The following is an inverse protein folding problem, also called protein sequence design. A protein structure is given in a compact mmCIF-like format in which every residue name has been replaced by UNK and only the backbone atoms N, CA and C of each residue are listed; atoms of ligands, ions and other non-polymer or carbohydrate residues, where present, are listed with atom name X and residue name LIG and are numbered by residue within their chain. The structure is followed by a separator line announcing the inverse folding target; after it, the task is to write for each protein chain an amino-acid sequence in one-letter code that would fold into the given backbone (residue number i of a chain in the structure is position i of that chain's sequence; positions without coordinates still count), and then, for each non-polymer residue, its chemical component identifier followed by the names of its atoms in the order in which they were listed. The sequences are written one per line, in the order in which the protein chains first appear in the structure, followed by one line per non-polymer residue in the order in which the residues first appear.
data_IF_028450803404
#
_entry.id   IF_028450803404
#
_cell.length_a   1.000
_cell.length_b   1.000
_cell.length_c   1.000
_cell.angle_alpha   90.00
_cell.angle_beta   90.00
_cell.angle_gamma   90.00
#
_symmetry.space_group_name_H-M   'P 1'
#
loop_
_entity.id
_entity.type
_entity.pdbx_description
1 polymer ?
#
# COMPACT_ATOMS: atom_id res chain seq x y z
N UNK A 1 15.32 -26.24 27.46
CA UNK A 1 15.71 -25.86 26.57
C UNK A 1 15.13 -24.33 26.21
N UNK A 2 13.86 -23.90 26.01
CA UNK A 2 13.92 -22.31 26.08
C UNK A 2 14.69 -21.44 26.57
N UNK A 3 15.08 -21.72 27.83
CA UNK A 3 15.82 -21.15 28.61
C UNK A 3 17.99 -20.92 28.05
N UNK A 4 18.24 -21.49 27.02
CA UNK A 4 19.18 -21.92 26.30
C UNK A 4 18.80 -20.91 25.02
N UNK A 5 17.58 -21.09 24.36
CA UNK A 5 17.12 -20.39 23.29
C UNK A 5 16.81 -19.12 23.25
N UNK A 6 16.36 -18.22 24.61
CA UNK A 6 16.53 -17.32 24.72
C UNK A 6 17.43 -16.91 25.41
N UNK A 7 18.50 -17.49 25.97
CA UNK A 7 19.89 -16.70 26.15
C UNK A 7 20.63 -16.83 24.75
N UNK A 8 20.47 -17.47 23.83
CA UNK A 8 21.14 -17.04 22.60
C UNK A 8 20.48 -16.11 22.02
N UNK A 9 19.32 -15.48 21.71
CA UNK A 9 18.90 -14.94 21.35
C UNK A 9 18.76 -13.30 21.65
N UNK A 10 19.68 -13.54 23.15
CA UNK A 10 20.02 -12.02 23.32
C UNK A 10 21.24 -11.61 22.99
N UNK A 11 21.96 -12.75 22.51
CA UNK A 11 23.37 -12.28 21.93
C UNK A 11 23.08 -10.88 21.06
N UNK A 12 24.05 -10.50 20.45
CA UNK A 12 24.41 -9.18 19.50
C UNK A 12 24.44 -9.54 18.11
N UNK A 13 23.43 -9.26 17.43
CA UNK A 13 23.21 -10.01 16.07
C UNK A 13 22.51 -11.19 15.44
N UNK A 14 22.38 -12.03 16.43
CA UNK A 14 21.60 -12.88 16.60
C UNK A 14 19.92 -13.13 16.22
N UNK A 15 19.23 -13.11 15.27
CA UNK A 15 17.43 -12.99 14.98
C UNK A 15 16.77 -13.87 15.40
N UNK A 16 17.32 -15.47 15.19
CA UNK A 16 16.45 -16.59 15.79
C UNK A 16 17.65 -17.42 16.03
N UNK A 17 16.95 -18.46 17.13
CA UNK A 17 18.24 -19.82 17.79
C UNK A 17 17.24 -20.75 17.78
N UNK A 18 17.26 -21.75 17.82
CA UNK A 18 16.41 -23.25 17.89
C UNK A 18 17.06 -24.17 18.08
N UNK A 19 17.18 -24.94 19.30
CA UNK A 19 18.09 -26.01 20.11
C UNK A 19 16.99 -27.27 19.62
N UNK A 20 17.92 -28.41 19.15
CA UNK A 20 17.12 -29.99 18.76
C UNK A 20 17.72 -30.75 20.10
N UNK A 21 17.04 -30.96 20.87
CA UNK A 21 17.53 -32.64 21.68
C UNK A 21 17.09 -34.43 21.45
N UNK A 22 17.97 -34.91 21.83
CA UNK A 22 17.71 -36.30 21.67
C UNK A 22 16.60 -36.55 22.71
N UNK A 23 16.09 -37.61 22.14
CA UNK A 23 15.55 -38.30 23.62
C UNK A 23 15.42 -38.54 24.56
N UNK A 24 16.57 -38.50 24.88
CA UNK A 24 18.05 -38.61 26.67
C UNK A 24 17.94 -37.10 26.60
N UNK A 25 17.40 -36.39 26.44
CA UNK A 25 17.61 -34.95 26.59
C UNK A 25 18.86 -33.68 26.58
N UNK A 26 19.77 -34.22 25.80
CA UNK A 26 20.99 -33.99 25.06
C UNK A 26 20.63 -33.07 24.41
N UNK A 27 21.81 -32.12 24.12
CA UNK A 27 21.51 -31.24 22.85
C UNK A 27 22.10 -31.72 21.19
N UNK A 28 21.54 -32.40 20.26
CA UNK A 28 21.69 -32.84 19.51
C UNK A 28 22.26 -31.79 17.99
N UNK A 29 21.60 -30.66 18.11
CA UNK A 29 21.70 -29.81 17.29
C UNK A 29 21.32 -27.90 18.05
N UNK A 30 22.22 -27.05 17.30
CA UNK A 30 21.95 -25.61 17.74
C UNK A 30 21.56 -25.33 16.14
N UNK A 31 20.53 -24.15 15.95
CA UNK A 31 20.45 -23.72 14.55
C UNK A 31 20.14 -22.06 15.34
N UNK A 32 21.25 -21.32 14.39
CA UNK A 32 21.31 -20.11 14.87
C UNK A 32 21.43 -19.07 13.48
N UNK A 33 20.08 -18.04 13.39
CA UNK A 33 20.11 -17.01 12.30
C UNK A 33 20.65 -15.96 12.79
N UNK A 34 22.04 -15.28 12.13
CA UNK A 34 22.55 -14.24 12.00
C UNK A 34 22.28 -13.02 10.91
N UNK A 35 22.28 -11.64 11.30
CA UNK A 35 22.71 -10.88 10.32
C UNK A 35 24.00 -10.85 9.46
N UNK A 36 24.24 -10.87 8.52
CA UNK A 36 25.08 -11.11 7.42
C UNK A 36 26.56 -10.16 8.10
N UNK A 37 26.14 -9.39 8.50
CA UNK A 37 27.49 -8.05 9.32
C UNK A 37 28.15 -9.31 10.33
N UNK A 38 28.00 -10.36 10.97
CA UNK A 38 28.64 -11.11 11.48
C UNK A 38 29.37 -12.46 10.94
N UNK A 39 31.09 -12.34 11.63
CA UNK A 39 31.59 -13.55 11.15
C UNK A 39 31.10 -14.95 11.95
N UNK A 40 30.82 -15.87 10.98
CA UNK A 40 30.46 -17.17 11.76
C UNK A 40 30.94 -17.70 12.76
N UNK A 41 32.29 -17.64 13.27
CA UNK A 41 33.16 -18.38 13.39
C UNK A 41 33.07 -17.55 15.06
N UNK A 42 32.91 -16.19 15.01
CA UNK A 42 32.83 -15.62 16.45
C UNK A 42 31.50 -15.21 17.16
N UNK A 43 30.70 -15.91 15.88
CA UNK A 43 29.21 -16.58 16.46
C UNK A 43 28.80 -17.17 17.57
N UNK A 44 30.05 -18.61 17.08
CA UNK A 44 29.98 -19.83 17.63
C UNK A 44 30.26 -19.82 18.74
N UNK A 45 31.18 -18.86 19.16
CA UNK A 45 32.54 -18.20 19.79
C UNK A 45 31.38 -17.94 21.04
N UNK A 46 30.32 -16.82 20.49
CA UNK A 46 30.03 -16.17 21.81
C UNK A 46 29.13 -17.12 22.30
N UNK A 47 28.20 -18.00 21.41
CA UNK A 47 27.00 -18.61 21.72
C UNK A 47 28.21 -19.77 22.91
N UNK A 48 29.12 -19.85 22.58
CA UNK A 48 30.15 -20.82 23.66
C UNK A 48 30.06 -20.47 25.19
N UNK A 49 30.88 -19.02 24.80
CA UNK A 49 31.14 -18.09 26.10
C UNK A 49 29.68 -18.04 26.77
N UNK A 50 28.76 -17.71 26.51
CA UNK A 50 27.63 -17.19 27.11
C UNK A 50 27.17 -18.18 27.58
N UNK A 51 26.68 -19.39 27.07
CA UNK A 51 26.28 -20.69 27.93
C UNK A 51 27.08 -21.14 28.90
N UNK A 52 28.27 -21.23 28.65
CA UNK A 52 29.03 -21.47 29.94
C UNK A 52 29.05 -20.54 31.00
N UNK A 53 28.74 -19.35 30.97
CA UNK A 53 29.57 -18.40 31.68
C UNK A 53 28.09 -17.90 32.43
N UNK A 54 26.32 -18.20 31.76
CA UNK A 54 25.20 -18.10 32.49
C UNK A 54 24.34 -19.61 32.73
N UNK A 55 25.11 -20.42 32.25
CA UNK A 55 23.93 -21.79 32.09
C UNK A 55 24.92 -23.02 32.60
N UNK A 56 26.16 -22.49 32.83
CA UNK A 56 27.28 -23.50 32.90
C UNK A 56 27.42 -24.64 32.07
N UNK A 57 26.80 -24.60 30.84
CA UNK A 57 26.25 -25.59 29.94
C UNK A 57 27.65 -25.03 29.08
N UNK A 58 28.02 -26.44 28.68
CA UNK A 58 29.33 -26.94 27.59
C UNK A 58 29.06 -27.62 26.58
N UNK A 59 28.61 -27.48 25.47
CA UNK A 59 28.71 -27.60 23.68
C UNK A 59 29.71 -27.84 22.89
N UNK A 60 29.39 -28.33 21.97
CA UNK A 60 30.32 -28.83 21.18
C UNK A 60 30.57 -27.72 19.85
N UNK A 61 31.39 -27.22 19.40
CA UNK A 61 31.08 -26.10 18.36
C UNK A 61 30.52 -26.71 17.53
N UNK A 62 30.64 -27.64 16.88
CA UNK A 62 30.23 -29.02 15.59
C UNK A 62 28.41 -29.60 15.61
N UNK A 63 28.03 -28.74 16.70
CA UNK A 63 26.25 -28.92 16.63
C UNK A 63 25.90 -27.63 16.51
N UNK A 64 26.46 -26.30 16.44
CA UNK A 64 26.07 -25.02 16.11
C UNK A 64 26.26 -24.83 15.00
N UNK A 65 25.29 -24.79 14.25
CA UNK A 65 25.18 -24.46 12.91
C UNK A 65 24.56 -22.57 12.24
N UNK A 66 25.26 -22.08 11.95
CA UNK A 66 25.23 -20.54 11.92
C UNK A 66 24.80 -20.62 10.02
N UNK A 67 23.46 -19.69 10.10
CA UNK A 67 22.65 -19.37 8.74
C UNK A 67 23.04 -17.87 9.08
N UNK A 68 23.88 -17.31 7.46
CA UNK A 68 23.53 -15.85 7.75
C UNK A 68 22.58 -15.51 6.69
N UNK A 69 21.30 -14.34 7.09
CA UNK A 69 20.74 -13.89 6.14
C UNK A 69 21.49 -12.24 5.53
N UNK A 70 21.60 -12.37 4.59
CA UNK A 70 21.73 -11.43 3.73
C UNK A 70 20.66 -10.24 4.25
N UNK A 71 21.04 -8.68 4.10
CA UNK A 71 19.51 -8.24 4.24
C UNK A 71 18.22 -8.14 3.54
N UNK A 72 17.50 -9.71 4.01
CA UNK A 72 16.65 -9.67 3.24
C UNK A 72 15.70 -9.85 3.89
N UNK A 73 14.79 -8.15 3.77
CA UNK A 73 13.59 -8.42 4.26
C UNK A 73 12.59 -9.50 4.06
N UNK A 74 11.99 -9.80 5.22
CA UNK A 74 11.26 -10.85 4.97
C UNK A 74 10.25 -10.60 3.35
N UNK A 75 10.23 -12.35 3.01
CA UNK A 75 9.62 -12.43 2.07
C UNK A 75 7.97 -12.25 1.73
N UNK A 76 7.25 -11.98 3.05
CA UNK A 76 6.54 -11.46 3.00
C UNK A 76 5.88 -10.22 2.25
N UNK A 77 6.99 -9.02 3.14
CA UNK A 77 7.12 -7.48 2.41
C UNK A 77 7.42 -7.04 1.02
N UNK A 78 8.39 -8.20 0.49
CA UNK A 78 8.57 -8.60 -0.88
C UNK A 78 7.29 -8.95 -1.79
N UNK A 79 6.66 -9.84 -1.56
CA UNK A 79 5.18 -9.83 -2.00
C UNK A 79 4.21 -9.27 -1.48
N UNK A 80 4.13 -8.68 -0.50
CA UNK A 80 2.97 -7.34 -0.65
C UNK A 80 3.63 -6.25 -1.42
N UNK A 81 5.11 -5.92 -1.40
CA UNK A 81 5.84 -4.74 -2.22
C UNK A 81 5.77 -4.75 -3.43
N UNK A 82 5.90 -5.86 -3.95
CA UNK A 82 5.60 -6.77 -5.65
C UNK A 82 4.12 -6.62 -6.14
N UNK A 83 3.13 -6.96 -4.81
CA UNK A 83 1.83 -6.97 -5.34
C UNK A 83 1.37 -5.34 -5.47
N UNK A 84 1.49 -4.46 -4.26
CA UNK A 84 1.76 -3.44 -3.94
C UNK A 84 2.15 -2.64 -5.54
N UNK A 85 3.43 -2.38 -5.81
CA UNK A 85 3.94 -2.04 -6.57
C UNK A 85 3.24 -2.54 -7.98
N UNK A 86 2.78 -3.57 -8.35
CA UNK A 86 1.94 -3.96 -9.92
C UNK A 86 0.73 -3.42 -9.87
N UNK A 87 0.10 -3.30 -8.45
CA UNK A 87 -1.32 -2.63 -8.36
C UNK A 87 -1.35 -1.35 -8.59
N UNK A 88 -0.37 -0.45 -7.73
CA UNK A 88 -0.14 0.38 -7.99
C UNK A 88 0.46 0.84 -9.20
N UNK A 89 1.26 0.38 -10.28
CA UNK A 89 0.60 0.64 -11.63
C UNK A 89 -0.50 0.26 -12.45
N UNK A 90 -1.17 -0.62 -11.76
CA UNK A 90 -2.54 -0.66 -12.58
C UNK A 90 -3.71 0.41 -12.02
N UNK A 91 -3.67 1.31 -11.00
CA UNK A 91 -4.92 1.66 -10.85
C UNK A 91 -4.35 3.42 -11.10
N UNK A 92 -5.52 4.36 -11.46
CA UNK A 92 -5.52 5.44 -11.47
C UNK A 92 -5.17 6.13 -10.20
N UNK A 93 -4.06 6.86 -9.29
CA UNK A 93 -3.99 7.75 -8.42
C UNK A 93 -3.89 8.68 -8.37
N UNK A 94 -4.83 9.79 -7.08
CA UNK A 94 -5.12 10.71 -6.34
C UNK A 94 -3.91 10.85 -6.20
N UNK A 95 -3.57 12.70 -7.00
CA UNK A 95 -2.43 12.92 -6.32
C UNK A 95 -2.52 14.56 -5.59
N UNK A 96 -3.43 15.35 -6.21
CA UNK A 96 -3.88 16.73 -5.84
C UNK A 96 -5.26 17.20 -5.96
N UNK A 97 -6.08 17.97 -5.05
CA UNK A 97 -7.55 18.76 -5.39
C UNK A 97 -6.79 20.04 -4.69
N UNK A 98 -6.71 21.33 -6.11
CA UNK A 98 -6.99 22.50 -5.47
C UNK A 98 -7.90 23.30 -6.02
N UNK A 99 -8.75 23.72 -4.76
CA UNK A 99 -10.23 24.65 -4.95
C UNK A 99 -9.88 26.16 -4.86
N UNK A 100 -10.30 26.87 -6.00
CA UNK A 100 -9.88 28.09 -5.73
C UNK A 100 -11.29 29.39 -5.73
N UNK A 101 -11.11 30.65 -5.80
CA UNK A 101 -12.28 31.31 -6.45
C UNK A 101 -11.68 31.71 -7.77
N UNK A 102 -12.60 31.53 -8.98
CA UNK A 102 -12.14 31.78 -10.17
C UNK A 102 -12.22 34.04 -10.24
N UNK A 103 -12.16 33.84 -11.49
CA UNK A 103 -12.15 35.43 -12.01
C UNK A 103 -13.36 35.85 -12.04
N UNK A 104 -14.63 35.48 -12.24
CA UNK A 104 -15.83 35.66 -12.05
C UNK A 104 -16.40 35.69 -10.26
N UNK A 105 -17.37 36.45 -10.00
CA UNK A 105 -17.89 36.70 -8.52
C UNK A 105 -18.69 35.11 -8.78
N UNK A 106 -18.99 34.64 -7.39
CA UNK A 106 -19.65 32.89 -7.27
C UNK A 106 -19.15 32.00 -7.89
N UNK A 107 -17.92 31.97 -8.62
CA UNK A 107 -17.01 31.02 -8.98
C UNK A 107 -16.06 30.49 -8.63
N UNK A 108 -15.85 29.07 -8.55
CA UNK A 108 -15.32 28.56 -8.22
C UNK A 108 -14.05 27.13 -9.15
N UNK A 109 -12.63 27.79 -8.84
CA UNK A 109 -12.39 26.57 -10.13
C UNK A 109 -11.52 25.44 -9.55
N UNK A 110 -11.63 24.04 -10.03
CA UNK A 110 -11.44 22.89 -9.25
C UNK A 110 -10.20 22.70 -10.10
N UNK A 111 -9.26 22.01 -9.61
CA UNK A 111 -8.24 21.79 -10.61
C UNK A 111 -7.90 20.30 -10.00
N UNK A 112 -7.40 19.12 -10.42
CA UNK A 112 -7.69 17.92 -9.89
C UNK A 112 -5.95 17.72 -10.59
N UNK A 113 -5.41 16.44 -10.31
CA UNK A 113 -4.50 15.55 -10.43
C UNK A 113 -4.35 14.38 -10.29
N UNK A 114 -4.32 13.60 -11.42
CA UNK A 114 -3.93 12.07 -10.71
C UNK A 114 -2.83 11.45 -12.10
N UNK A 115 -2.36 10.31 -11.28
CA UNK A 115 -1.31 9.46 -12.37
C UNK A 115 -1.51 8.51 -12.85
N UNK A 116 -1.33 7.81 -13.18
CA UNK A 116 -1.53 6.29 -14.29
C UNK A 116 -0.21 5.90 -14.12
N UNK A 117 0.59 4.78 -13.69
CA UNK A 117 2.18 4.49 -14.09
C UNK A 117 2.98 5.91 -13.85
N UNK A 118 4.07 6.22 -14.99
CA UNK A 118 4.38 7.31 -15.18
C UNK A 118 4.28 7.81 -15.72
N UNK A 119 2.69 8.03 -15.85
CA UNK A 119 2.12 9.86 -16.44
C UNK A 119 1.27 9.89 -15.83
N UNK A 120 1.00 11.62 -15.74
CA UNK A 120 0.77 12.62 -14.78
C UNK A 120 -0.60 13.16 -15.70
N UNK A 121 -1.69 13.04 -15.23
CA UNK A 121 -2.71 13.99 -15.83
C UNK A 121 -3.08 15.66 -15.14
N UNK A 122 -3.18 16.49 -15.26
CA UNK A 122 -4.05 17.57 -14.60
C UNK A 122 -5.62 17.95 -15.70
N UNK A 123 -6.49 18.39 -15.22
CA UNK A 123 -7.53 19.36 -15.54
C UNK A 123 -8.13 20.58 -14.99
N UNK A 124 -8.56 21.43 -15.29
CA UNK A 124 -9.66 22.66 -14.38
C UNK A 124 -10.63 22.88 -15.17
N UNK A 125 -11.10 22.57 -13.73
CA UNK A 125 -12.95 22.70 -14.02
C UNK A 125 -13.18 24.19 -13.50
N UNK A 126 -14.46 24.61 -13.91
CA UNK A 126 -15.05 25.94 -13.32
C UNK A 126 -16.84 25.52 -12.94
N UNK A 127 -17.12 25.66 -11.42
CA UNK A 127 -18.14 25.91 -11.13
C UNK A 127 -19.21 26.62 -11.05
N UNK A 128 -20.29 26.86 -10.27
CA UNK A 128 -20.70 28.16 -9.44
C UNK A 128 -20.29 27.49 -8.40
N UNK A 129 -20.08 28.46 -7.22
CA UNK A 129 -19.65 28.02 -5.59
C UNK A 129 -20.99 27.93 -4.94
N UNK A 130 -20.87 27.20 -4.86
CA UNK A 130 -22.42 26.32 -4.34
C UNK A 130 -22.14 24.65 -4.04
N UNK A 131 -22.48 23.99 -3.26
CA UNK A 131 -21.66 22.40 -2.59
C UNK A 131 -21.82 21.97 -3.55
N UNK A 132 -23.11 21.47 -4.12
CA UNK A 132 -23.03 20.65 -5.14
C UNK A 132 -22.26 20.97 -6.25
N UNK A 133 -21.98 22.22 -6.99
CA UNK A 133 -21.47 22.46 -8.10
C UNK A 133 -19.74 22.20 -8.22
N UNK A 134 -19.52 22.51 -6.76
CA UNK A 134 -18.13 22.59 -6.79
C UNK A 134 -17.62 20.64 -6.63
N UNK A 135 -18.73 19.85 -6.42
CA UNK A 135 -18.55 18.50 -6.14
C UNK A 135 -18.59 17.73 -7.74
N UNK A 136 -19.57 18.67 -8.43
CA UNK A 136 -19.90 18.14 -9.83
C UNK A 136 -18.50 18.43 -10.81
N UNK A 137 -17.75 19.83 -10.34
CA UNK A 137 -16.41 20.38 -11.13
C UNK A 137 -15.26 19.66 -10.54
N UNK A 138 -15.47 19.27 -9.10
CA UNK A 138 -14.24 18.26 -9.02
C UNK A 138 -14.26 16.76 -9.55
N UNK A 139 -15.59 16.01 -9.57
CA UNK A 139 -16.01 15.27 -10.33
C UNK A 139 -15.82 15.47 -12.22
N UNK A 140 -15.75 16.05 -12.75
CA UNK A 140 -15.91 16.47 -13.87
C UNK A 140 -14.27 16.65 -14.23
N UNK A 141 -13.91 17.22 -13.55
CA UNK A 141 -12.18 17.19 -13.34
C UNK A 141 -11.58 16.21 -13.42
N UNK A 142 -11.55 15.18 -12.22
CA UNK A 142 -11.66 14.15 -12.05
C UNK A 142 -12.04 13.13 -13.94
N UNK A 143 -12.72 13.01 -13.85
CA UNK A 143 -13.08 12.24 -15.47
C UNK A 143 -12.06 12.74 -16.66
N UNK A 144 -12.57 14.20 -16.61
CA UNK A 144 -11.15 14.65 -17.69
C UNK A 144 -9.63 14.39 -17.73
N UNK A 145 -9.68 13.85 -16.12
CA UNK A 145 -7.86 13.56 -16.25
C UNK A 145 -8.03 11.89 -16.86
N UNK A 146 -8.77 11.58 -16.54
CA UNK A 146 -8.90 10.23 -17.05
C UNK A 146 -8.96 10.15 -18.58
N UNK A 147 -9.69 11.12 -19.50
CA UNK A 147 -9.92 11.26 -21.04
C UNK A 147 -8.23 11.22 -21.22
N UNK A 148 -7.56 12.26 -20.43
CA UNK A 148 -6.08 12.57 -20.86
C UNK A 148 -5.32 11.15 -20.73
N UNK A 149 -5.64 10.01 -19.45
CA UNK A 149 -4.53 9.10 -18.88
C UNK A 149 -4.61 8.11 -19.73
N UNK A 150 -6.07 7.87 -20.25
CA UNK A 150 -6.58 6.22 -21.13
C UNK A 150 -7.37 6.84 -22.65
N UNK A 151 -6.22 6.67 -23.11
CA UNK A 151 -6.35 7.25 -24.68
C UNK A 151 -8.12 6.54 -25.65
N UNK A 152 -7.56 5.55 -25.27
CA UNK A 152 -8.46 3.96 -26.12
C UNK A 152 -9.64 4.14 -24.97
N UNK A 153 -10.09 4.60 -24.47
CA UNK A 153 -11.06 4.41 -23.52
C UNK A 153 -11.51 6.30 -23.25
N UNK A 154 -13.01 6.58 -23.30
CA UNK A 154 -13.60 7.72 -22.73
C UNK A 154 -14.75 7.40 -21.29
N UNK A 155 -14.35 8.47 -21.04
CA UNK A 155 -14.61 8.78 -19.73
C UNK A 155 -15.45 9.92 -19.13
N UNK A 156 -17.15 10.11 -19.46
CA UNK A 156 -18.09 10.85 -18.84
C UNK A 156 -18.85 10.85 -18.16
N UNK A 157 -18.93 12.35 -16.78
CA UNK A 157 -19.23 12.16 -15.65
C UNK A 157 -21.20 12.47 -16.18
N UNK A 158 -21.98 11.85 -15.18
CA UNK A 158 -22.88 11.59 -15.29
C UNK A 158 -23.90 12.04 -14.23
N UNK A 159 -23.64 12.60 -13.78
CA UNK A 159 -23.26 12.95 -12.11
C UNK A 159 -23.16 12.70 -10.98
N UNK A 160 -22.95 13.59 -9.63
CA UNK A 160 -22.07 13.71 -8.28
C UNK A 160 -23.35 13.88 -7.90
N UNK A 161 -23.61 13.22 -6.73
CA UNK A 161 -24.30 13.69 -5.60
C UNK A 161 -23.96 13.10 -4.06
N UNK A 162 -24.34 14.13 -2.99
CA UNK A 162 -24.13 13.75 -1.97
C UNK A 162 -25.74 12.81 -0.97
N UNK A 163 -25.07 11.47 -0.69
CA UNK A 163 -26.42 10.59 -0.40
C UNK A 163 -25.89 10.44 1.26
N UNK A 164 -27.05 10.36 2.23
CA UNK A 164 -26.75 10.13 3.40
C UNK A 164 -27.19 8.53 3.69
N UNK A 165 -26.30 8.03 4.36
CA UNK A 165 -26.34 6.55 4.88
C UNK A 165 -25.65 6.08 6.20
N UNK A 166 -26.16 4.91 7.16
CA UNK A 166 -25.32 5.05 8.07
C UNK A 166 -25.24 5.97 8.83
N UNK A 167 -26.16 7.01 8.87
CA UNK A 167 -25.37 8.50 10.10
C UNK A 167 -24.04 9.10 9.28
N UNK A 168 -23.65 8.78 8.05
CA UNK A 168 -22.53 9.49 7.21
C UNK A 168 -22.97 9.85 6.05
N UNK A 169 -22.15 10.88 5.59
CA UNK A 169 -22.10 11.17 4.09
C UNK A 169 -21.38 10.44 3.32
N UNK A 170 -22.00 10.53 1.81
CA UNK A 170 -21.00 9.72 1.09
C UNK A 170 -21.31 10.78 -0.70
N UNK A 171 -20.42 10.78 -0.69
CA UNK A 171 -20.71 11.21 -2.62
C UNK A 171 -20.92 9.57 -3.18
N UNK A 172 -21.87 9.93 -4.14
CA UNK A 172 -22.16 8.85 -5.28
C UNK A 172 -21.88 9.27 -6.83
N UNK A 173 -21.48 8.74 -7.44
CA UNK A 173 -20.60 9.12 -8.58
C UNK A 173 -21.22 8.29 -9.54
N UNK A 174 -21.45 8.87 -10.93
CA UNK A 174 -21.99 7.91 -12.12
C UNK A 174 -21.34 8.53 -13.09
N UNK A 175 -20.41 7.88 -14.17
CA UNK A 175 -19.51 7.72 -14.83
C UNK A 175 -20.48 6.49 -16.07
N UNK A 176 -20.01 7.30 -17.21
CA UNK A 176 -20.22 6.70 -18.46
C UNK A 176 -18.26 5.53 -19.06
N UNK A 177 -18.15 4.66 -18.49
CA UNK A 177 -16.78 4.25 -19.83
C UNK A 177 -17.47 3.87 -21.23
N UNK A 178 -16.67 4.28 -21.93
CA UNK A 178 -16.94 4.43 -23.49
C UNK A 178 -15.32 3.58 -23.58
N UNK A 179 -15.51 2.10 -23.62
CA UNK A 179 -14.22 1.52 -24.68
C UNK A 179 -15.11 -0.05 -25.19
N UNK A 180 -14.32 0.02 -26.69
CA UNK A 180 -15.37 -1.33 -27.39
C UNK A 180 -16.12 -0.30 -27.74
N UNK A 181 -17.59 -1.54 -27.95
CA UNK A 181 -18.65 -1.18 -29.22
C UNK A 181 -19.62 -0.78 -28.32
N UNK A 182 -19.69 -1.04 -26.42
CA UNK A 182 -20.89 -0.14 -25.83
C UNK A 182 -19.80 0.49 -24.56
N UNK A 183 -21.54 1.18 -24.44
CA UNK A 183 -21.20 2.41 -23.66
C UNK A 183 -21.60 1.78 -22.29
N UNK A 184 -20.77 1.60 -21.19
CA UNK A 184 -21.37 1.20 -19.68
C UNK A 184 -20.98 2.19 -19.03
N UNK A 185 -22.41 1.64 -17.58
CA UNK A 185 -22.80 2.69 -16.84
C UNK A 185 -21.37 2.23 -15.19
N UNK A 186 -20.81 2.96 -14.74
CA UNK A 186 -20.32 2.79 -13.69
C UNK A 186 -20.71 3.85 -12.40
N UNK A 187 -20.64 3.74 -11.37
CA UNK A 187 -20.94 4.16 -10.40
C UNK A 187 -19.36 3.71 -9.23
N UNK A 188 -19.49 4.40 -8.58
CA UNK A 188 -18.38 4.55 -7.22
C UNK A 188 -18.96 5.48 -6.19
N UNK A 189 -18.92 4.93 -4.87
CA UNK A 189 -18.82 6.00 -3.66
C UNK A 189 -17.34 6.37 -2.73
N UNK A 190 -17.92 7.26 -2.07
CA UNK A 190 -16.46 7.85 -1.32
C UNK A 190 -17.33 8.67 -0.23
N UNK A 191 -17.05 8.10 1.18
CA UNK A 191 -17.42 8.87 2.64
C UNK A 191 -16.67 9.76 2.51
N UNK A 192 -17.25 11.40 2.75
CA UNK A 192 -16.81 12.61 2.92
C UNK A 192 -16.88 12.39 4.74
N UNK A 193 -14.95 12.06 4.81
CA UNK A 193 -14.33 13.06 5.85
C UNK A 193 -13.63 14.12 5.88
N UNK A 194 -13.19 14.45 4.45
CA UNK A 194 -12.28 15.94 4.86
C UNK A 194 -13.12 16.87 4.40
N UNK A 195 -13.24 16.79 2.82
CA UNK A 195 -13.68 17.40 1.81
C UNK A 195 -14.89 16.44 0.76
N UNK A 196 -15.70 17.24 0.40
CA UNK A 196 -17.27 16.85 -0.38
C UNK A 196 -16.62 16.74 -1.80
N UNK A 197 -15.49 17.36 -2.19
CA UNK A 197 -14.95 17.47 -3.24
C UNK A 197 -14.21 16.43 -3.51
N UNK A 198 -13.00 16.61 -2.61
CA UNK A 198 -11.66 15.32 -2.51
C UNK A 198 -12.61 14.00 -2.75
N UNK A 199 -13.68 13.70 -1.84
CA UNK A 199 -14.58 12.70 -1.87
C UNK A 199 -15.16 12.33 -2.84
N UNK A 200 -15.63 13.39 -3.92
CA UNK A 200 -15.88 13.30 -5.53
C UNK A 200 -15.02 12.63 -6.38
N UNK A 201 -13.63 13.35 -6.48
CA UNK A 201 -12.84 12.76 -7.12
C UNK A 201 -12.65 11.32 -6.51
N UNK A 202 -12.43 10.68 -6.00
CA UNK A 202 -12.09 9.55 -5.13
C UNK A 202 -13.15 8.49 -5.46
N UNK A 203 -14.87 9.02 -5.34
CA UNK A 203 -15.76 8.27 -5.98
C UNK A 203 -15.78 7.79 -6.93
N UNK A 204 -14.92 9.22 -8.15
CA UNK A 204 -14.74 9.02 -9.93
C UNK A 204 -13.84 7.37 -10.14
N UNK A 205 -12.81 7.75 -9.29
CA UNK A 205 -11.77 6.76 -9.02
C UNK A 205 -12.32 5.38 -8.75
N UNK A 206 -12.92 4.81 -7.57
CA UNK A 206 -13.91 4.05 -7.01
C UNK A 206 -14.55 3.30 -8.49
N UNK A 207 -15.22 4.24 -9.03
CA UNK A 207 -16.03 3.77 -10.25
C UNK A 207 -15.14 3.30 -11.52
N UNK A 208 -14.65 4.04 -11.67
CA UNK A 208 -13.42 3.40 -12.98
C UNK A 208 -12.52 2.68 -12.70
N UNK A 209 -11.35 2.74 -11.74
CA UNK A 209 -10.29 1.55 -11.79
C UNK A 209 -10.22 0.41 -11.97
N UNK A 210 -11.61 -0.12 -11.69
CA UNK A 210 -12.12 -1.74 -11.79
C UNK A 210 -11.96 -2.26 -13.18
N UNK A 211 -12.97 -0.97 -13.71
CA UNK A 211 -13.19 -1.14 -15.47
C UNK A 211 -12.26 -0.91 -15.54
N UNK A 212 -11.37 -0.15 -15.16
CA UNK A 212 -9.64 0.63 -16.32
C UNK A 212 -8.71 -0.95 -16.05
N UNK A 213 -8.82 -1.63 -14.83
CA UNK A 213 -7.70 -2.95 -15.16
C UNK A 213 -8.68 -3.98 -15.81
N UNK A 214 -10.20 -3.64 -16.15
CA UNK A 214 -10.61 -5.14 -16.57
C UNK A 214 -10.38 -4.94 -18.06
N UNK A 215 -9.71 -4.05 -18.61
CA UNK A 215 -10.10 -3.44 -19.91
C UNK A 215 -8.76 -3.52 -20.86
N UNK A 216 -7.76 -3.93 -19.86
CA UNK A 216 -6.14 -3.90 -20.62
C UNK A 216 -5.72 -5.39 -21.03
#
# INVERSE_FOLDING_TARGET
MKRVENLITTLTGILSARVVTTPLGEVSEVHVLTRSDMQPKQVVRNIESALMAQLGFKIDHRKISVAQTADVRPIEALHEEAISERAKRRVVVFRSLEVRPAERPQRVQVRVKLAFGDKDAQADEVGTDTTRNRIEAAARAAAACLDTLLPDNSIALEGAQIIDAFDRKFVLVAVHGLGGREAQLLTGTCEIRESAERSAVLAVLDATNRWVDARR
#
